data_IF_076192089660
#
_entry.id   IF_076192089660
#
_cell.length_a   1.000
_cell.length_b   1.000
_cell.length_c   1.000
_cell.angle_alpha   90.00
_cell.angle_beta   90.00
_cell.angle_gamma   90.00
#
_symmetry.space_group_name_H-M   'P 1'
#
loop_
_entity.id
_entity.type
_entity.pdbx_description
1 polymer ?
#
# COMPACT_ATOMS: atom_id res chain seq x y z
N UNK A 1 11.77 -47.02 -24.95
CA UNK A 1 11.77 -45.78 -24.98
C UNK A 1 13.03 -45.18 -24.83
N UNK A 2 13.82 -44.29 -25.87
CA UNK A 2 14.95 -44.38 -26.47
C UNK A 2 15.81 -43.07 -25.30
N UNK A 3 17.12 -43.29 -25.76
CA UNK A 3 18.32 -43.11 -24.73
C UNK A 3 18.53 -42.07 -23.99
N UNK A 4 19.40 -41.58 -23.34
CA UNK A 4 20.27 -40.71 -22.11
C UNK A 4 20.75 -39.47 -23.21
N UNK A 5 21.01 -38.36 -22.64
CA UNK A 5 21.77 -37.26 -23.10
C UNK A 5 22.22 -36.18 -21.82
N UNK A 6 23.87 -36.56 -21.98
CA UNK A 6 24.66 -35.84 -20.93
C UNK A 6 25.23 -34.92 -21.67
N UNK A 7 25.52 -33.69 -20.44
CA UNK A 7 26.83 -33.35 -20.88
C UNK A 7 26.88 -31.63 -21.54
N UNK A 8 27.33 -30.72 -20.14
CA UNK A 8 28.14 -29.42 -19.99
C UNK A 8 27.84 -28.44 -19.90
N UNK A 9 28.48 -28.31 -18.26
CA UNK A 9 29.61 -27.42 -18.20
C UNK A 9 30.28 -26.43 -18.86
N UNK A 10 30.50 -25.16 -18.59
CA UNK A 10 31.79 -24.58 -18.31
C UNK A 10 31.69 -23.23 -17.52
N UNK A 11 32.89 -23.43 -16.51
CA UNK A 11 33.31 -22.51 -15.11
C UNK A 11 33.89 -21.26 -16.68
N UNK A 12 33.75 -20.00 -15.69
CA UNK A 12 34.48 -19.22 -15.81
C UNK A 12 35.18 -18.16 -14.67
N UNK A 13 36.30 -18.12 -14.16
CA UNK A 13 36.80 -17.41 -13.12
C UNK A 13 38.11 -16.27 -13.24
N UNK A 14 37.62 -14.95 -12.73
CA UNK A 14 39.02 -14.57 -12.78
C UNK A 14 38.52 -13.36 -11.56
N UNK A 15 39.24 -13.64 -10.86
CA UNK A 15 40.92 -13.21 -10.00
C UNK A 15 40.82 -11.66 -10.78
N UNK A 16 41.19 -10.71 -9.96
CA UNK A 16 42.40 -9.54 -9.50
C UNK A 16 41.93 -8.55 -8.72
N UNK A 17 42.39 -8.43 -7.27
CA UNK A 17 43.23 -8.22 -6.48
C UNK A 17 43.32 -6.47 -7.05
N UNK A 18 43.35 -5.77 -6.26
CA UNK A 18 44.53 -4.44 -5.95
C UNK A 18 44.19 -4.34 -4.61
N UNK A 19 45.40 -3.83 -4.34
CA UNK A 19 45.58 -3.63 -2.36
C UNK A 19 46.00 -1.86 -2.57
N UNK A 20 46.28 -1.14 -1.70
CA UNK A 20 46.46 0.49 -2.08
C UNK A 20 46.29 0.80 -0.68
N UNK A 21 47.21 0.44 -0.06
CA UNK A 21 47.85 1.52 1.76
C UNK A 21 47.99 2.64 1.04
N UNK A 22 47.49 3.72 1.37
CA UNK A 22 48.08 4.98 0.89
C UNK A 22 47.45 5.74 2.32
N UNK A 23 48.25 5.82 3.59
CA UNK A 23 48.37 7.49 4.56
C UNK A 23 48.27 8.73 4.33
N UNK A 24 47.68 9.64 4.63
CA UNK A 24 47.87 10.58 4.32
C UNK A 24 47.32 11.57 4.88
N UNK A 25 47.46 12.05 6.26
CA UNK A 25 46.38 13.63 7.03
C UNK A 25 45.17 14.61 6.44
N UNK A 26 43.91 14.17 7.90
CA UNK A 26 43.79 15.32 8.03
C UNK A 26 43.36 16.49 7.17
N UNK A 27 42.42 16.47 7.16
CA UNK A 27 41.65 17.84 6.78
C UNK A 27 39.90 17.62 8.14
N UNK A 28 40.38 17.95 9.16
CA UNK A 28 39.07 18.41 10.47
C UNK A 28 38.32 20.00 9.57
N UNK A 29 37.12 19.18 8.94
CA UNK A 29 36.28 20.07 8.33
C UNK A 29 34.92 19.66 9.35
N UNK A 30 34.93 20.98 10.39
CA UNK A 30 34.00 21.17 10.88
C UNK A 30 32.88 21.83 10.52
N UNK A 31 32.09 20.79 10.13
CA UNK A 31 30.49 21.29 9.05
C UNK A 31 29.59 21.10 9.79
N UNK A 32 29.64 21.92 11.08
CA UNK A 32 28.18 22.14 11.65
C UNK A 32 27.43 22.72 11.15
N UNK A 33 26.56 22.77 9.95
CA UNK A 33 25.46 22.73 9.23
C UNK A 33 24.94 21.74 8.41
N UNK A 34 24.28 20.92 8.62
CA UNK A 34 23.21 19.85 8.15
C UNK A 34 22.80 18.94 9.29
N UNK A 35 21.66 19.58 10.16
CA UNK A 35 20.58 18.77 10.64
C UNK A 35 19.58 19.29 11.02
N UNK A 36 18.81 20.81 11.12
CA UNK A 36 17.45 21.11 11.36
C UNK A 36 16.77 20.90 10.37
N UNK A 37 16.94 20.98 8.93
CA UNK A 37 16.10 21.10 7.94
C UNK A 37 15.76 19.24 7.75
N UNK A 38 16.69 18.18 7.75
CA UNK A 38 16.40 16.56 7.92
C UNK A 38 15.39 16.11 9.18
N UNK A 39 15.86 17.01 10.27
CA UNK A 39 14.00 16.24 11.32
C UNK A 39 13.55 17.04 10.95
N UNK A 40 12.83 17.99 10.85
CA UNK A 40 11.56 18.74 10.09
C UNK A 40 11.10 18.09 9.08
N UNK A 41 12.04 17.70 8.09
CA UNK A 41 10.98 16.84 6.96
C UNK A 41 10.80 15.46 7.39
N UNK A 42 11.69 15.05 8.19
CA UNK A 42 11.31 13.88 8.67
C UNK A 42 9.76 13.87 9.68
N UNK A 43 9.49 14.79 10.54
CA UNK A 43 8.41 14.99 11.24
C UNK A 43 7.31 15.57 10.51
N UNK A 44 7.71 16.24 9.41
CA UNK A 44 6.36 16.34 8.69
C UNK A 44 6.04 15.04 7.87
N UNK A 45 7.11 14.21 7.30
CA UNK A 45 6.77 12.73 6.51
C UNK A 45 6.12 11.87 7.46
N UNK A 46 6.34 12.09 8.55
CA UNK A 46 5.72 10.87 9.85
C UNK A 46 4.43 11.55 9.90
N UNK A 47 4.16 12.82 10.51
CA UNK A 47 2.61 13.13 10.67
C UNK A 47 1.69 13.53 9.60
N UNK A 48 2.22 13.30 8.21
CA UNK A 48 1.51 13.34 7.05
C UNK A 48 1.27 11.74 6.86
N UNK A 49 1.94 10.63 6.93
CA UNK A 49 1.53 9.22 7.17
C UNK A 49 0.69 8.61 8.40
N UNK A 50 1.22 9.33 9.40
CA UNK A 50 0.10 8.95 10.59
C UNK A 50 -1.47 9.53 10.07
N UNK A 51 -1.89 10.27 9.70
CA UNK A 51 -2.89 11.15 9.28
C UNK A 51 -3.52 10.33 7.64
N UNK A 52 -2.70 10.25 7.39
CA UNK A 52 -3.34 8.79 5.91
C UNK A 52 -3.74 7.85 6.44
N UNK A 53 -3.17 7.09 7.69
CA UNK A 53 -3.72 6.17 8.35
C UNK A 53 -4.93 6.40 9.23
N UNK A 54 -4.72 6.99 9.93
CA UNK A 54 -5.97 7.58 10.80
C UNK A 54 -6.99 7.58 9.68
N UNK A 55 -6.98 8.59 8.57
CA UNK A 55 -8.48 8.25 7.32
C UNK A 55 -8.36 6.98 6.96
N UNK A 56 -7.25 6.20 6.62
CA UNK A 56 -8.00 5.10 5.83
C UNK A 56 -8.34 4.07 7.01
N UNK A 57 -7.96 3.92 8.38
CA UNK A 57 -8.73 3.41 9.08
C UNK A 57 -10.27 3.40 9.60
N UNK A 58 -10.49 4.79 9.53
CA UNK A 58 -11.68 5.82 9.99
C UNK A 58 -12.16 5.62 8.80
N UNK A 59 -12.33 5.34 7.57
CA UNK A 59 -12.66 5.25 6.45
C UNK A 59 -13.43 3.67 6.07
N UNK A 60 -12.65 2.64 6.60
CA UNK A 60 -12.66 1.50 6.72
C UNK A 60 -13.74 1.03 7.47
N UNK A 61 -13.41 1.28 8.72
CA UNK A 61 -14.68 1.38 10.21
C UNK A 61 -15.85 1.76 9.78
N UNK A 62 -15.91 2.80 9.15
CA UNK A 62 -17.38 3.39 8.80
C UNK A 62 -18.00 2.95 7.49
N UNK A 63 -17.43 2.68 6.36
CA UNK A 63 -17.47 1.78 4.99
C UNK A 63 -17.97 0.65 5.79
N UNK A 64 -17.46 -0.59 6.34
CA UNK A 64 -17.46 -1.86 6.43
C UNK A 64 -19.15 -2.19 7.49
N UNK A 65 -19.39 -0.78 8.15
CA UNK A 65 -20.60 -1.03 9.28
C UNK A 65 -21.59 -0.84 8.24
N UNK A 66 -21.82 -0.03 7.61
CA UNK A 66 -22.71 0.34 6.49
C UNK A 66 -23.21 -0.65 5.01
N UNK A 67 -21.91 -0.72 4.60
CA UNK A 67 -21.80 -1.17 2.70
C UNK A 67 -22.98 -2.55 2.90
N UNK A 68 -22.99 -2.99 4.20
CA UNK A 68 -23.80 -4.62 4.16
C UNK A 68 -23.42 -5.64 2.39
N UNK A 69 -24.66 -5.94 2.13
CA UNK A 69 -24.12 -6.65 0.29
C UNK A 69 -24.00 -6.12 -0.07
N UNK A 70 -23.67 -4.67 -0.77
CA UNK A 70 -23.47 -4.05 -1.49
C UNK A 70 -21.48 -3.80 -1.12
N UNK A 71 -20.72 -4.84 -0.44
CA UNK A 71 -19.62 -5.08 -0.89
C UNK A 71 -18.69 -5.72 -1.79
N UNK A 72 -19.39 -6.72 -2.36
CA UNK A 72 -19.05 -7.22 -3.77
C UNK A 72 -19.10 -6.71 -4.94
N UNK A 73 -20.48 -5.92 -5.00
CA UNK A 73 -20.60 -4.95 -6.26
C UNK A 73 -19.10 -3.57 -6.09
N UNK A 74 -19.23 -3.27 -4.95
CA UNK A 74 -18.49 -1.71 -5.00
C UNK A 74 -16.55 -2.34 -5.11
N UNK A 75 -16.31 -3.87 -4.48
CA UNK A 75 -14.61 -3.85 -4.87
C UNK A 75 -14.38 -4.61 -6.24
N UNK A 76 -16.13 -5.55 -7.11
CA UNK A 76 -15.41 -5.53 -8.21
C UNK A 76 -15.63 -4.21 -9.25
N UNK A 77 -16.25 -3.19 -8.68
CA UNK A 77 -15.50 -1.77 -9.68
C UNK A 77 -14.01 -1.38 -9.17
N UNK A 78 -13.99 -1.35 -8.40
CA UNK A 78 -12.15 -1.09 -7.76
C UNK A 78 -11.36 -2.37 -8.46
N UNK A 79 -12.21 -3.18 -9.84
CA UNK A 79 -11.31 -4.55 -9.82
C UNK A 79 -10.66 -5.38 -9.28
N UNK A 80 -10.98 -5.53 -7.95
CA UNK A 80 -10.48 -6.54 -6.99
C UNK A 80 -11.20 -7.97 -7.61
N UNK A 81 -10.52 -9.05 -7.96
CA UNK A 81 -10.48 -10.21 -8.76
C UNK A 81 -11.76 -10.97 -8.01
N UNK A 82 -12.58 -12.03 -8.56
CA UNK A 82 -13.70 -12.19 -8.13
C UNK A 82 -13.13 -13.42 -7.38
N UNK A 83 -11.46 -13.89 -7.72
CA UNK A 83 -11.25 -15.42 -7.02
C UNK A 83 -10.65 -14.70 -5.17
N UNK A 84 -10.26 -13.92 -5.40
CA UNK A 84 -10.24 -12.87 -4.15
C UNK A 84 -11.33 -12.56 -3.01
N UNK A 85 -12.42 -12.12 -3.79
CA UNK A 85 -13.71 -11.74 -3.10
C UNK A 85 -14.42 -12.97 -2.69
N UNK A 86 -14.59 -14.40 -3.40
CA UNK A 86 -14.77 -15.65 -2.83
C UNK A 86 -13.72 -16.33 -2.02
N UNK A 87 -12.54 -15.65 -1.55
CA UNK A 87 -11.65 -16.48 -0.79
C UNK A 87 -12.24 -15.70 0.50
N UNK A 88 -12.51 -14.33 0.72
CA UNK A 88 -12.65 -13.26 1.65
C UNK A 88 -13.65 -13.55 2.15
N UNK A 89 -15.04 -13.82 1.25
CA UNK A 89 -16.57 -14.33 1.40
C UNK A 89 -16.31 -16.12 2.61
N UNK A 90 -15.43 -16.87 1.87
CA UNK A 90 -15.39 -18.06 2.46
C UNK A 90 -14.41 -17.72 4.23
N UNK A 91 -13.94 -17.15 4.12
CA UNK A 91 -12.93 -16.84 4.94
C UNK A 91 -13.54 -16.48 6.46
N UNK A 92 -14.96 -15.15 6.10
CA UNK A 92 -16.13 -14.71 6.75
C UNK A 92 -17.39 -15.08 6.50
N UNK A 93 -17.83 -16.04 6.47
CA UNK A 93 -19.12 -16.51 5.67
C UNK A 93 -20.19 -15.89 6.52
N UNK A 94 -20.46 -15.52 7.75
CA UNK A 94 -21.44 -14.67 7.96
C UNK A 94 -21.16 -13.73 8.37
N UNK A 95 -20.38 -12.88 8.09
CA UNK A 95 -19.73 -11.60 8.94
C UNK A 95 -19.64 -10.35 7.66
N UNK A 96 -20.78 -9.89 7.33
CA UNK A 96 -20.31 -8.73 6.10
C UNK A 96 -19.70 -7.66 6.28
N UNK A 97 -19.41 -7.42 7.67
CA UNK A 97 -18.74 -6.36 8.04
C UNK A 97 -17.27 -6.28 7.98
N UNK A 98 -17.22 -7.30 8.66
CA UNK A 98 -15.64 -8.16 8.42
C UNK A 98 -15.16 -8.57 7.05
N UNK A 99 -15.80 -9.41 6.01
CA UNK A 99 -16.01 -9.18 5.01
C UNK A 99 -15.34 -8.18 4.10
N UNK A 100 -16.39 -7.30 4.13
CA UNK A 100 -16.15 -5.95 3.12
C UNK A 100 -14.73 -5.00 4.13
N UNK A 101 -14.98 -4.70 5.67
CA UNK A 101 -13.61 -4.17 5.86
C UNK A 101 -12.31 -5.17 4.43
N UNK A 102 -12.03 -6.33 5.37
CA UNK A 102 -11.41 -6.80 4.73
C UNK A 102 -11.24 -6.89 3.48
N UNK A 103 -12.08 -6.67 2.66
CA UNK A 103 -11.65 -6.84 0.81
C UNK A 103 -11.51 -4.62 0.17
N UNK A 104 -11.79 -4.10 1.41
CA UNK A 104 -11.49 -2.95 1.29
C UNK A 104 -9.93 -2.31 1.75
N UNK A 105 -9.72 -3.29 2.92
CA UNK A 105 -8.41 -3.39 3.27
C UNK A 105 -7.08 -3.20 2.31
N UNK A 106 -8.09 -4.89 1.81
CA UNK A 106 -6.93 -5.48 0.44
C UNK A 106 -6.61 -4.62 -0.58
N UNK A 107 -7.98 -3.88 -1.18
CA UNK A 107 -7.87 -2.54 -2.04
C UNK A 107 -6.65 -1.83 -1.67
N UNK A 108 -6.65 -0.76 -0.55
CA UNK A 108 -5.87 0.48 0.14
C UNK A 108 -4.67 -0.13 0.03
N UNK A 109 -4.46 -1.29 0.67
CA UNK A 109 -3.15 -1.72 0.54
C UNK A 109 -2.46 -1.84 -0.65
N UNK A 110 -2.79 -2.46 -1.26
CA UNK A 110 -2.27 -2.55 -2.77
C UNK A 110 -2.30 -1.19 -3.34
N UNK A 111 -2.97 -0.44 -3.41
CA UNK A 111 -2.94 0.93 -4.17
C UNK A 111 -3.02 1.98 -2.74
N UNK A 112 -1.10 2.28 -2.61
CA UNK A 112 -0.84 3.41 -1.78
C UNK A 112 -0.96 4.89 -2.46
N UNK A 113 -1.13 4.73 -3.53
CA UNK A 113 -1.07 5.95 -4.11
C UNK A 113 -2.81 6.94 -4.05
N UNK A 114 -2.31 8.21 -3.94
CA UNK A 114 -3.40 8.97 -3.40
C UNK A 114 -4.79 8.67 -4.39
N UNK A 115 -4.95 8.23 -5.23
CA UNK A 115 -5.46 7.87 -6.22
C UNK A 115 -7.20 6.63 -5.63
N UNK A 116 -6.43 6.30 -4.85
CA UNK A 116 -7.25 5.18 -4.10
C UNK A 116 -8.60 5.96 -4.00
N UNK A 117 -8.17 7.03 -3.02
CA UNK A 117 -9.67 7.68 -2.10
C UNK A 117 -10.30 7.73 -3.72
N UNK A 118 -10.27 8.38 -4.80
CA UNK A 118 -11.17 8.53 -6.36
C UNK A 118 -11.57 7.63 -6.39
N UNK A 119 -10.95 6.90 -6.72
CA UNK A 119 -11.36 5.25 -7.35
C UNK A 119 -12.37 4.76 -6.05
N UNK A 120 -12.45 4.90 -5.00
CA UNK A 120 -12.86 4.66 -3.77
C UNK A 120 -14.56 5.19 -4.30
N UNK A 121 -14.46 6.41 -3.84
CA UNK A 121 -15.70 6.96 -4.13
C UNK A 121 -16.15 7.08 -5.33
N UNK A 122 -15.53 6.93 -6.68
CA UNK A 122 -15.89 6.26 -8.42
C UNK A 122 -17.01 4.79 -7.65
N UNK A 123 -16.19 3.87 -7.19
CA UNK A 123 -17.04 2.45 -6.98
C UNK A 123 -17.85 2.14 -6.34
N UNK A 124 -17.81 3.03 -5.51
CA UNK A 124 -19.36 3.63 -4.25
C UNK A 124 -20.65 4.46 -5.25
N UNK A 125 -20.20 4.77 -5.85
CA UNK A 125 -21.20 6.07 -6.83
C UNK A 125 -21.29 4.51 -7.45
N UNK A 126 -20.48 3.92 -8.25
CA UNK A 126 -21.24 2.52 -9.27
C UNK A 126 -22.04 1.40 -8.53
N UNK A 127 -21.74 1.45 -7.38
CA UNK A 127 -22.61 0.36 -6.67
C UNK A 127 -23.74 0.72 -6.22
N UNK A 128 -24.28 2.48 -6.44
CA UNK A 128 -25.28 2.48 -5.81
C UNK A 128 -25.47 3.02 -4.40
N UNK A 129 -24.09 3.58 -3.81
CA UNK A 129 -24.01 3.69 -3.07
C UNK A 129 -23.48 5.45 -2.11
N UNK A 130 -24.58 6.10 -3.07
CA UNK A 130 -24.35 7.73 -2.64
C UNK A 130 -24.20 8.18 -1.58
N UNK A 131 -24.76 7.31 -0.37
CA UNK A 131 -24.64 7.51 1.32
C UNK A 131 -23.34 7.79 1.54
N UNK A 132 -22.43 6.54 1.28
CA UNK A 132 -21.21 5.76 1.56
C UNK A 132 -20.25 6.64 0.50
N UNK A 133 -20.93 7.05 -0.36
CA UNK A 133 -19.85 8.19 -0.96
C UNK A 133 -19.89 9.60 -0.62
N UNK A 134 -20.88 9.69 -0.23
CA UNK A 134 -20.92 11.19 0.55
C UNK A 134 -20.38 11.67 1.88
N UNK A 135 -19.95 10.21 1.97
CA UNK A 135 -19.45 10.02 3.83
C UNK A 135 -18.28 9.88 3.82
N UNK A 136 -17.37 9.30 2.43
CA UNK A 136 -16.46 9.26 1.92
C UNK A 136 -15.97 10.55 1.82
N UNK A 137 -16.46 11.15 0.69
CA UNK A 137 -15.65 12.44 0.66
C UNK A 137 -15.96 13.84 1.75
N UNK A 138 -16.84 13.67 2.46
CA UNK A 138 -16.72 14.59 3.90
C UNK A 138 -15.85 13.89 4.47
N UNK A 139 -15.03 13.08 4.72
CA UNK A 139 -14.43 12.67 5.83
C UNK A 139 -12.70 12.71 5.08
N UNK A 140 -12.90 12.72 3.93
CA UNK A 140 -11.68 12.89 2.87
C UNK A 140 -11.30 14.58 3.40
N UNK A 141 -12.87 15.43 3.20
CA UNK A 141 -12.11 16.91 2.94
C UNK A 141 -11.70 17.87 4.61
N UNK A 142 -12.37 16.35 5.50
CA UNK A 142 -11.92 17.32 6.54
C UNK A 142 -10.71 16.63 7.38
N UNK A 143 -10.16 16.04 6.40
CA UNK A 143 -8.44 15.15 6.21
C UNK A 143 -7.98 15.86 6.39
N UNK A 144 -8.29 16.55 4.85
CA UNK A 144 -7.07 18.15 4.50
C UNK A 144 -7.61 19.28 5.44
N UNK A 145 -8.34 19.27 6.06
CA UNK A 145 -8.77 21.09 6.83
C UNK A 145 -7.58 20.99 7.86
#
# INVERSE_FOLDING_TARGET
MYEESKGNKDDNKSKLSNTSKSSTSQIKVSNKFENQSSLEYKNVKSNLFTQEMELQQTLLSHLSKRIGRSWRDTVRYLNIPEYQIDAIQNKHPFDLKEQSYEALKLYITQHSDNNWKINLIHALEKARRKDLKELSEKLILESNS
#
